data_IF_013557363754
#
_entry.id   IF_013557363754
#
_cell.length_a   1.000
_cell.length_b   1.000
_cell.length_c   1.000
_cell.angle_alpha   90.00
_cell.angle_beta   90.00
_cell.angle_gamma   90.00
#
_symmetry.space_group_name_H-M   'P 1'
#
loop_
_entity.id
_entity.type
_entity.pdbx_description
1 polymer ?
#
# COMPACT_ATOMS: atom_id res chain seq x y z
N UNK A 1 7.15 4.04 28.26
CA UNK A 1 6.57 5.38 28.62
C UNK A 1 6.25 5.99 27.49
N UNK A 2 7.20 5.84 26.02
CA UNK A 2 6.68 6.69 24.79
C UNK A 2 5.50 6.11 24.25
N UNK A 3 4.83 5.26 24.63
CA UNK A 3 3.33 4.55 24.58
C UNK A 3 2.32 5.33 25.01
N UNK A 4 2.37 6.13 25.84
CA UNK A 4 1.31 7.31 26.37
C UNK A 4 1.44 8.31 25.76
N UNK A 5 2.37 9.12 24.95
CA UNK A 5 2.41 10.55 24.83
C UNK A 5 1.25 10.60 23.13
N UNK A 6 0.96 9.32 22.51
CA UNK A 6 0.34 9.89 21.56
C UNK A 6 -1.09 9.30 21.66
N UNK A 7 -2.20 10.10 21.85
CA UNK A 7 -3.25 10.07 21.89
C UNK A 7 -3.68 9.53 21.01
N UNK A 8 -4.61 9.13 21.05
CA UNK A 8 -6.02 8.37 19.84
C UNK A 8 -6.50 9.23 18.84
N UNK A 9 -6.71 10.42 18.44
CA UNK A 9 -7.21 11.19 17.67
C UNK A 9 -5.75 11.93 17.04
N UNK A 10 -4.71 11.99 17.43
CA UNK A 10 -3.21 12.22 16.81
C UNK A 10 -2.74 10.87 15.76
N UNK A 11 -3.12 10.03 15.98
CA UNK A 11 -2.59 8.42 15.23
C UNK A 11 -4.08 8.70 14.51
N UNK A 12 -5.28 9.04 14.22
CA UNK A 12 -6.21 9.27 13.29
C UNK A 12 -5.83 9.86 12.73
N UNK A 13 -5.38 11.11 13.25
CA UNK A 13 -4.99 12.21 12.16
C UNK A 13 -3.88 11.92 11.14
N UNK A 14 -2.75 11.52 11.53
CA UNK A 14 -1.69 10.75 11.12
C UNK A 14 -2.07 9.94 9.88
N UNK A 15 -2.95 9.30 10.17
CA UNK A 15 -3.29 8.20 9.34
C UNK A 15 -3.74 8.59 8.30
N UNK A 16 -4.97 9.82 8.40
CA UNK A 16 -6.03 10.39 7.09
C UNK A 16 -4.87 11.26 6.58
N UNK A 17 -3.89 12.12 6.98
CA UNK A 17 -3.23 12.65 5.76
C UNK A 17 -2.46 11.77 5.15
N UNK A 18 -1.66 10.98 6.03
CA UNK A 18 -0.64 9.45 5.00
C UNK A 18 -2.04 9.03 3.97
N UNK A 19 -3.06 9.00 3.98
CA UNK A 19 -4.28 8.11 3.08
C UNK A 19 -4.84 9.15 2.17
N UNK A 20 -4.51 10.75 2.38
CA UNK A 20 -4.89 11.79 1.95
C UNK A 20 -3.19 11.71 0.67
N UNK A 21 -2.67 11.55 1.04
CA UNK A 21 -1.04 12.05 0.50
C UNK A 21 -0.83 10.90 -0.40
N UNK A 22 -1.29 9.84 -0.06
CA UNK A 22 -1.16 8.35 -0.67
C UNK A 22 -2.07 8.37 -2.08
N UNK A 23 -3.34 8.36 -1.67
CA UNK A 23 -4.40 8.85 -2.74
C UNK A 23 -4.00 9.94 -3.99
N UNK A 24 -3.60 11.41 -3.56
CA UNK A 24 -3.31 12.18 -4.40
C UNK A 24 -1.60 11.73 -5.24
N UNK A 25 -0.76 10.66 -4.36
CA UNK A 25 0.21 10.38 -5.27
C UNK A 25 -0.08 9.59 -6.58
N UNK A 26 -1.38 8.97 -6.15
CA UNK A 26 -2.00 8.30 -6.90
C UNK A 26 -2.71 8.86 -8.24
N UNK A 27 -3.32 9.74 -8.31
CA UNK A 27 -4.03 10.53 -8.84
C UNK A 27 -3.54 10.56 -10.72
N UNK A 28 -2.29 10.92 -11.16
CA UNK A 28 -1.92 10.77 -12.30
C UNK A 28 -2.00 9.19 -12.91
N UNK A 29 -1.48 8.07 -11.91
CA UNK A 29 -1.61 6.95 -12.51
C UNK A 29 -2.84 6.27 -12.95
N UNK A 30 -3.81 6.96 -11.88
CA UNK A 30 -5.49 6.30 -12.11
C UNK A 30 -5.97 7.28 -14.20
N UNK A 31 -5.45 7.94 -14.31
CA UNK A 31 -5.87 9.02 -15.51
C UNK A 31 -4.75 8.38 -16.38
N UNK A 32 -3.27 7.80 -16.45
CA UNK A 32 -2.87 7.38 -17.24
C UNK A 32 -1.53 7.98 -17.54
N UNK A 33 -1.67 9.67 -16.88
CA UNK A 33 -0.29 10.40 -17.06
C UNK A 33 0.99 10.32 -16.56
N UNK A 34 1.55 10.34 -17.54
CA UNK A 34 3.09 10.10 -16.85
C UNK A 34 3.45 11.58 -15.73
N UNK A 35 3.89 10.79 -14.19
CA UNK A 35 3.66 11.73 -13.33
C UNK A 35 5.64 11.84 -13.11
N UNK A 36 6.07 12.67 -13.02
CA UNK A 36 7.61 12.79 -12.61
C UNK A 36 8.06 12.89 -10.83
N UNK A 37 6.36 13.44 -10.52
CA UNK A 37 6.76 14.14 -8.88
C UNK A 37 5.34 12.83 -8.04
N UNK A 38 5.55 12.63 -6.81
CA UNK A 38 5.13 12.01 -5.84
C UNK A 38 4.47 12.44 -4.90
N UNK A 39 4.53 13.97 -4.90
CA UNK A 39 4.56 14.90 -3.83
C UNK A 39 3.13 15.25 -4.08
N UNK A 40 2.35 15.45 -3.16
CA UNK A 40 1.07 16.08 -2.69
C UNK A 40 0.62 17.13 -3.95
N UNK A 41 1.26 18.15 -3.46
CA UNK A 41 1.10 19.52 -4.45
C UNK A 41 1.51 19.32 -5.96
N UNK A 42 2.92 18.73 -5.74
CA UNK A 42 3.53 18.25 -7.25
C UNK A 42 2.50 17.19 -8.33
N UNK A 43 1.61 16.42 -7.57
CA UNK A 43 1.21 15.68 -8.05
C UNK A 43 0.01 16.42 -8.86
N UNK A 44 -0.31 17.23 -8.18
CA UNK A 44 -2.11 17.58 -8.31
C UNK A 44 -1.42 19.04 -9.54
N UNK A 45 -0.19 19.82 -9.34
CA UNK A 45 -0.20 20.67 -10.22
C UNK A 45 0.23 20.03 -11.95
N UNK A 46 1.00 18.71 -11.99
CA UNK A 46 1.15 18.29 -12.82
C UNK A 46 -0.40 17.67 -13.21
N UNK A 47 -1.22 17.16 -12.75
CA UNK A 47 -2.72 16.42 -13.40
C UNK A 47 -3.30 18.19 -13.90
N UNK A 48 -3.60 18.74 -12.88
CA UNK A 48 -4.07 19.77 -14.01
C UNK A 48 -3.45 20.47 -14.91
N UNK A 49 -1.89 20.04 -15.57
CA UNK A 49 -1.33 21.27 -16.24
C UNK A 49 -1.62 19.72 -17.64
N UNK A 50 -1.21 18.63 -17.16
CA UNK A 50 -1.38 17.56 -18.14
C UNK A 50 -2.83 16.72 -18.73
N UNK A 51 -4.08 17.59 -17.98
CA UNK A 51 -5.26 17.11 -18.10
C UNK A 51 -5.42 16.71 -19.57
N UNK A 52 -5.03 17.00 -21.10
CA UNK A 52 -5.23 16.95 -22.20
C UNK A 52 -4.24 15.63 -22.76
N UNK A 53 -3.48 15.12 -21.95
CA UNK A 53 -3.09 14.10 -21.98
C UNK A 53 -3.18 12.34 -21.81
N UNK A 54 -4.63 12.48 -20.81
CA UNK A 54 -5.60 11.53 -20.36
C UNK A 54 -5.29 10.28 -21.23
N UNK A 55 -4.87 9.28 -21.00
CA UNK A 55 -5.07 7.82 -21.54
C UNK A 55 -6.49 7.57 -21.30
N UNK A 56 -7.21 7.53 -21.85
CA UNK A 56 -9.06 7.13 -22.31
C UNK A 56 -8.78 5.24 -21.73
N UNK A 57 -8.38 4.63 -22.19
CA UNK A 57 -8.27 2.77 -22.17
C UNK A 57 -7.18 2.73 -20.30
N UNK A 58 -6.80 3.82 -20.05
CA UNK A 58 -5.76 3.49 -18.58
C UNK A 58 -7.00 3.86 -17.36
N UNK A 59 -7.54 5.57 -18.32
CA UNK A 59 -8.72 5.96 -17.17
C UNK A 59 -9.48 4.98 -17.32
N UNK A 60 -10.29 4.18 -18.18
CA UNK A 60 -11.54 3.23 -18.07
C UNK A 60 -10.70 1.99 -16.81
N UNK A 61 -9.90 1.61 -17.35
CA UNK A 61 -9.37 0.38 -16.75
C UNK A 61 -9.00 0.89 -14.78
N UNK A 62 -8.32 2.03 -14.66
CA UNK A 62 -8.04 2.11 -13.39
C UNK A 62 -9.75 2.88 -12.50
N UNK A 63 -10.82 3.32 -12.84
CA UNK A 63 -11.47 3.45 -12.54
C UNK A 63 -12.73 2.37 -12.56
N UNK A 64 -12.73 1.44 -13.13
CA UNK A 64 -13.17 0.26 -12.89
C UNK A 64 -12.39 -0.61 -11.74
N UNK A 65 -11.28 -1.05 -11.91
CA UNK A 65 -10.24 -1.45 -10.78
C UNK A 65 -10.95 -0.99 -9.16
N UNK A 66 -11.15 0.16 -9.40
CA UNK A 66 -11.31 1.28 -8.12
C UNK A 66 -13.05 0.46 -7.87
N UNK A 67 -13.60 1.02 -8.47
CA UNK A 67 -15.17 0.58 -8.67
C UNK A 67 -15.25 -1.31 -7.92
N UNK A 68 -14.51 -1.69 -8.46
CA UNK A 68 -14.16 -3.34 -8.62
C UNK A 68 -13.89 -3.54 -7.04
N UNK A 69 -12.74 -3.12 -6.77
CA UNK A 69 -12.35 -2.78 -4.92
C UNK A 69 -13.64 -2.41 -4.26
N UNK A 70 -13.84 -1.34 -4.49
CA UNK A 70 -14.93 -0.92 -3.31
C UNK A 70 -16.06 -1.85 -3.50
N UNK A 71 -16.83 -2.49 -4.47
CA UNK A 71 -17.75 -3.21 -4.31
C UNK A 71 -17.15 -4.75 -3.61
N UNK A 72 -16.14 -5.48 -3.92
CA UNK A 72 -15.90 -6.55 -3.22
C UNK A 72 -15.45 -6.36 -1.86
N UNK A 73 -15.00 -4.97 -1.59
CA UNK A 73 -14.68 -4.60 0.12
C UNK A 73 -16.35 -4.57 0.58
N UNK A 74 -17.30 -4.41 0.32
CA UNK A 74 -18.66 -4.20 0.56
C UNK A 74 -19.42 -6.00 0.92
N UNK A 75 -19.04 -6.60 -0.37
CA UNK A 75 -19.43 -7.73 -0.53
C UNK A 75 -19.11 -8.76 0.75
N UNK A 76 -17.37 -8.55 0.84
CA UNK A 76 -17.12 -9.27 2.13
C UNK A 76 -17.73 -9.01 3.50
N UNK A 77 -18.47 -7.87 3.24
CA UNK A 77 -18.84 -7.10 5.04
C UNK A 77 -20.02 -8.19 5.13
N UNK A 78 -21.12 -9.22 3.71
CA UNK A 78 -21.77 -10.00 4.84
C UNK A 78 -22.02 -10.95 4.37
N UNK A 79 -20.76 -11.68 3.43
CA UNK A 79 -20.35 -12.63 3.68
C UNK A 79 -20.09 -13.71 5.12
N UNK A 80 -20.79 -14.54 5.58
CA UNK A 80 -20.54 -15.29 6.49
C UNK A 80 -20.19 -16.58 5.97
N UNK A 81 -19.36 -17.46 6.81
CA UNK A 81 -18.69 -18.27 6.15
C UNK A 81 -19.26 -19.65 6.51
N UNK A 82 -20.43 -19.58 6.78
CA UNK A 82 -21.60 -20.47 7.67
C UNK A 82 -22.31 -21.32 7.04
N UNK A 83 -22.31 -22.33 6.70
CA UNK A 83 -23.25 -23.31 5.76
C UNK A 83 -24.59 -22.75 6.24
N UNK A 84 -25.31 -22.25 5.15
CA UNK A 84 -26.73 -22.35 5.38
C UNK A 84 -27.78 -23.43 5.18
N UNK A 85 -28.32 -23.79 5.70
CA UNK A 85 -29.15 -25.53 5.32
C UNK A 85 -29.81 -25.07 4.31
N UNK A 86 -31.07 -23.87 3.93
CA UNK A 86 -32.00 -23.42 3.63
C UNK A 86 -31.56 -23.20 2.05
N UNK A 87 -30.28 -23.26 1.86
CA UNK A 87 -29.79 -22.93 0.16
C UNK A 87 -29.31 -24.23 -0.20
N UNK A 88 -29.49 -24.18 -1.79
CA UNK A 88 -29.16 -25.14 -2.31
C UNK A 88 -27.20 -25.81 -1.98
N UNK A 89 -26.83 -26.73 -2.69
CA UNK A 89 -25.54 -26.99 -2.64
C UNK A 89 -24.78 -25.89 -3.51
N UNK A 90 -25.55 -25.71 -4.67
CA UNK A 90 -25.10 -24.77 -5.38
C UNK A 90 -24.68 -23.24 -5.72
N UNK A 91 -25.85 -22.72 -4.55
CA UNK A 91 -25.57 -21.20 -3.96
C UNK A 91 -24.50 -21.32 -2.64
N UNK A 92 -24.98 -22.45 -2.09
CA UNK A 92 -23.75 -22.41 -1.13
C UNK A 92 -22.47 -22.48 -1.61
N UNK A 93 -21.85 -23.30 -2.47
CA UNK A 93 -20.20 -23.03 -3.21
C UNK A 93 -20.61 -21.97 -3.75
N UNK A 94 -21.11 -21.15 -4.07
CA UNK A 94 -21.31 -19.71 -4.79
C UNK A 94 -20.60 -18.90 -3.86
N UNK A 95 -21.59 -18.91 -2.61
CA UNK A 95 -21.15 -18.26 -1.60
C UNK A 95 -19.67 -18.67 -0.80
N UNK A 96 -19.43 -19.74 -0.94
CA UNK A 96 -17.70 -20.06 -0.58
C UNK A 96 -16.88 -19.35 -1.50
N UNK A 97 -17.14 -19.70 -2.89
CA UNK A 97 -16.16 -19.27 -3.81
C UNK A 97 -15.92 -17.34 -3.72
N UNK A 98 -17.25 -16.91 -3.97
CA UNK A 98 -17.25 -15.33 -3.55
C UNK A 98 -16.69 -14.84 -2.47
N UNK A 99 -17.09 -15.49 -1.77
CA UNK A 99 -16.07 -15.27 -0.31
C UNK A 99 -14.35 -15.53 -0.51
N UNK A 100 -14.10 -16.52 -1.05
CA UNK A 100 -13.13 -16.54 -1.20
C UNK A 100 -12.23 -15.57 -2.24
N UNK A 101 -12.81 -15.28 -3.55
CA UNK A 101 -12.41 -13.90 -4.23
C UNK A 101 -12.88 -12.72 -3.40
N UNK A 102 -13.56 -12.33 -2.32
CA UNK A 102 -13.50 -11.72 -1.58
C UNK A 102 -11.92 -11.06 -0.73
N UNK A 103 -11.75 -11.94 -0.22
CA UNK A 103 -10.43 -12.05 0.90
C UNK A 103 -9.41 -11.26 -0.60
N UNK A 104 -8.85 -12.48 -1.65
CA UNK A 104 -8.06 -12.15 -2.66
C UNK A 104 -8.42 -10.91 -3.34
N UNK A 105 -9.48 -9.81 -3.39
CA UNK A 105 -9.83 -8.83 -4.48
C UNK A 105 -8.82 -8.38 -4.54
N UNK A 106 -7.76 -7.70 -4.15
CA UNK A 106 -6.31 -7.12 -4.55
C UNK A 106 -5.69 -7.73 -5.86
N UNK A 107 -5.47 -9.37 -5.37
CA UNK A 107 -4.90 -10.21 -6.33
C UNK A 107 -5.50 -10.51 -7.43
N UNK A 108 -6.97 -10.45 -7.42
CA UNK A 108 -7.72 -11.07 -8.30
C UNK A 108 -8.30 -9.77 -9.46
N UNK A 109 -8.13 -8.32 -8.83
CA UNK A 109 -8.30 -7.63 -10.75
C UNK A 109 -7.08 -7.42 -10.47
N UNK A 110 -5.55 -7.55 -9.88
CA UNK A 110 -4.16 -7.80 -10.85
C UNK A 110 -4.14 -9.20 -12.12
N UNK A 111 -4.67 -9.71 -12.02
CA UNK A 111 -4.66 -11.24 -12.70
C UNK A 111 -5.49 -10.42 -13.79
N UNK A 112 -6.36 -9.62 -13.59
CA UNK A 112 -7.86 -10.13 -14.71
C UNK A 112 -6.83 -8.45 -15.49
N UNK A 113 -6.23 -7.56 -14.90
CA UNK A 113 -6.08 -6.45 -15.45
C UNK A 113 -4.66 -7.04 -16.34
N UNK A 114 -4.05 -7.61 -15.56
CA UNK A 114 -3.02 -8.63 -16.69
C UNK A 114 -3.12 -9.10 -17.89
N UNK A 115 -4.44 -10.21 -17.17
CA UNK A 115 -4.87 -10.95 -18.79
C UNK A 115 -5.01 -9.89 -19.59
N UNK A 116 -6.30 -9.15 -19.43
CA UNK A 116 -6.49 -7.47 -20.42
C UNK A 116 -5.28 -6.88 -20.96
N UNK A 117 -4.66 -6.72 -20.30
CA UNK A 117 -3.20 -6.11 -20.52
C UNK A 117 -2.55 -6.99 -22.14
N UNK A 118 -2.08 -7.74 -21.42
CA UNK A 118 -1.66 -9.01 -22.48
C UNK A 118 -2.60 -9.47 -23.70
N UNK A 119 -3.77 -9.18 -24.01
CA UNK A 119 -4.83 -9.63 -25.22
C UNK A 119 -4.96 -8.26 -25.90
N UNK A 120 -4.34 -7.40 -25.59
CA UNK A 120 -3.82 -6.01 -26.30
C UNK A 120 -3.28 -5.71 -26.34
N UNK A 121 -1.48 -6.22 -26.32
CA UNK A 121 -0.14 -6.07 -26.39
C UNK A 121 -0.04 -5.74 -27.71
N UNK A 122 -0.89 -5.81 -28.96
CA UNK A 122 -0.15 -5.64 -30.48
C UNK A 122 -0.88 -4.29 -30.26
N UNK A 123 -1.81 -3.48 -30.26
CA UNK A 123 -2.69 -2.37 -30.22
C UNK A 123 -2.07 -1.32 -29.36
N UNK A 124 -1.28 -2.11 -28.40
CA UNK A 124 -0.70 -1.24 -26.99
C UNK A 124 -1.11 0.25 -25.96
N UNK A 125 -2.60 0.04 -26.27
CA UNK A 125 -3.46 0.99 -25.76
C UNK A 125 -3.64 1.11 -24.35
N UNK A 126 -2.78 0.08 -23.30
CA UNK A 126 -2.56 0.51 -22.32
C UNK A 126 -1.17 0.70 -21.63
N UNK A 127 -0.42 1.60 -21.06
CA UNK A 127 0.22 1.57 -20.46
C UNK A 127 0.75 0.43 -19.45
N UNK A 128 1.65 -0.66 -20.07
CA UNK A 128 1.61 -1.73 -19.09
C UNK A 128 3.23 -1.25 -18.32
N UNK A 129 3.37 -2.11 -17.08
CA UNK A 129 4.69 -1.88 -16.27
C UNK A 129 6.49 -2.19 -16.74
N UNK A 130 6.87 -1.61 -17.32
CA UNK A 130 8.07 -2.00 -18.22
C UNK A 130 8.96 -3.18 -18.07
N UNK A 131 10.36 -3.60 -18.03
CA UNK A 131 10.58 -4.82 -17.97
C UNK A 131 11.40 -5.09 -16.67
N UNK A 132 10.79 -6.04 -16.10
CA UNK A 132 11.38 -6.33 -15.03
C UNK A 132 12.87 -7.28 -14.82
N UNK A 133 13.74 -6.52 -14.55
CA UNK A 133 14.81 -7.72 -14.34
C UNK A 133 14.28 -9.00 -13.48
N UNK A 134 14.52 -9.93 -13.97
CA UNK A 134 14.51 -11.66 -13.43
C UNK A 134 15.37 -11.37 -12.30
N UNK A 135 15.61 -12.34 -11.31
CA UNK A 135 16.68 -12.46 -10.39
C UNK A 135 16.40 -11.44 -8.98
N UNK A 136 17.15 -11.92 -7.75
CA UNK A 136 17.44 -11.28 -6.92
C UNK A 136 18.49 -9.96 -7.00
N UNK A 137 18.34 -8.69 -6.30
CA UNK A 137 19.42 -7.95 -6.77
C UNK A 137 20.95 -8.65 -5.84
N UNK A 138 21.96 -8.03 -6.29
CA UNK A 138 23.02 -8.81 -5.90
C UNK A 138 22.95 -8.50 -4.07
N UNK A 139 23.45 -9.13 -3.26
CA UNK A 139 23.54 -8.62 -1.59
C UNK A 139 25.08 -8.22 -1.32
N UNK A 140 24.64 -6.80 -1.77
CA UNK A 140 25.79 -5.83 -1.42
C UNK A 140 25.90 -5.10 0.25
N UNK A 141 26.90 -4.97 1.16
CA UNK A 141 26.23 -3.93 1.89
C UNK A 141 26.16 -2.36 1.62
N UNK A 142 25.46 -1.60 2.12
CA UNK A 142 24.82 -0.54 1.55
C UNK A 142 26.52 0.59 1.45
N UNK A 143 26.97 1.36 0.42
CA UNK A 143 27.93 1.95 0.05
C UNK A 143 28.05 3.29 0.93
N UNK A 144 29.10 3.22 1.70
CA UNK A 144 29.63 4.50 2.59
C UNK A 144 30.12 5.41 1.80
N UNK A 145 30.13 5.48 0.57
CA UNK A 145 30.96 6.09 -0.30
C UNK A 145 30.16 6.09 -1.55
N UNK A 146 29.91 6.99 -2.46
CA UNK A 146 29.22 7.55 -3.30
C UNK A 146 29.50 8.45 -4.55
N UNK A 147 29.87 8.22 -5.67
CA UNK A 147 30.35 9.07 -6.79
C UNK A 147 29.04 9.37 -7.27
N UNK A 148 29.16 10.77 -7.40
CA UNK A 148 27.49 11.63 -8.09
C UNK A 148 27.50 12.87 -8.40
N UNK A 149 27.93 13.31 -9.81
CA UNK A 149 28.09 14.06 -10.84
C UNK A 149 29.49 14.41 -10.36
N UNK A 150 30.20 13.59 -10.30
CA UNK A 150 31.97 14.08 -10.33
C UNK A 150 32.27 14.61 -9.07
N UNK A 151 31.31 14.33 -7.85
CA UNK A 151 31.72 14.46 -6.19
C UNK A 151 31.24 13.41 -5.72
N UNK A 152 31.99 13.30 -4.75
CA UNK A 152 32.54 11.82 -3.84
C UNK A 152 31.72 12.51 -2.59
N UNK A 153 30.77 11.44 -2.47
CA UNK A 153 30.08 11.85 -1.08
C UNK A 153 30.17 10.79 -0.21
N UNK A 154 30.68 11.39 1.14
CA UNK A 154 30.68 10.38 2.20
C UNK A 154 29.40 10.17 3.06
N UNK A 155 29.72 9.26 4.05
CA UNK A 155 28.46 8.78 4.89
C UNK A 155 27.60 10.16 5.58
N UNK A 156 28.55 11.05 6.15
CA UNK A 156 28.04 11.87 6.52
C UNK A 156 27.35 13.32 5.54
N UNK A 157 27.88 13.26 4.99
CA UNK A 157 27.25 13.97 3.91
C UNK A 157 25.98 13.61 3.05
N UNK A 158 25.57 12.24 2.89
CA UNK A 158 24.27 11.25 2.42
C UNK A 158 23.51 11.32 3.73
N UNK A 159 23.99 11.43 4.81
CA UNK A 159 22.93 10.75 6.16
C UNK A 159 22.30 12.63 6.20
N UNK A 160 23.52 13.62 6.10
CA UNK A 160 22.59 15.42 6.23
C UNK A 160 22.09 15.30 4.55
N UNK A 161 22.10 14.74 3.54
CA UNK A 161 20.81 15.08 2.52
C UNK A 161 19.46 14.15 2.91
N UNK A 162 19.51 13.26 4.14
CA UNK A 162 18.21 13.11 4.35
C UNK A 162 17.75 13.49 5.36
N UNK A 163 18.16 14.47 6.29
CA UNK A 163 17.74 15.70 6.71
C UNK A 163 17.07 14.97 8.06
N UNK A 164 16.33 15.99 8.29
CA UNK A 164 15.16 15.28 9.28
C UNK A 164 14.66 13.84 9.55
N UNK A 165 14.72 13.36 8.31
CA UNK A 165 13.78 12.38 7.91
C UNK A 165 14.64 10.97 8.57
N UNK A 166 16.12 11.06 8.73
CA UNK A 166 16.87 10.03 9.57
C UNK A 166 16.18 9.59 10.86
N UNK A 167 15.79 10.88 11.61
CA UNK A 167 15.04 10.54 12.98
C UNK A 167 13.74 10.18 12.71
N UNK A 168 12.97 11.14 12.06
CA UNK A 168 11.12 10.65 11.69
C UNK A 168 11.00 9.60 11.31
N UNK A 169 11.13 8.64 10.17
CA UNK A 169 11.09 7.73 9.71
C UNK A 169 10.78 6.85 10.64
N UNK A 170 11.92 6.34 11.70
CA UNK A 170 11.96 5.21 12.73
C UNK A 170 10.47 6.01 13.75
N UNK A 171 11.08 7.08 14.20
CA UNK A 171 9.43 7.65 15.24
C UNK A 171 8.26 7.16 14.63
N UNK A 172 8.31 7.51 13.37
CA UNK A 172 6.87 7.28 12.63
C UNK A 172 6.15 5.74 12.94
N UNK A 173 7.52 4.96 12.03
CA UNK A 173 7.50 3.78 12.36
C UNK A 173 6.97 3.11 13.69
N UNK A 174 8.12 3.01 14.66
CA UNK A 174 7.16 2.87 16.09
C UNK A 174 5.89 3.31 16.29
N UNK A 175 5.35 4.61 16.34
CA UNK A 175 3.84 4.84 16.21
C UNK A 175 3.12 4.57 15.79
N UNK A 176 3.29 3.56 14.35
CA UNK A 176 2.11 3.02 13.44
C UNK A 176 2.04 1.63 13.84
N UNK A 177 3.28 0.90 14.91
CA UNK A 177 3.46 -0.76 14.66
C UNK A 177 3.05 -0.23 16.25
N UNK A 178 3.48 0.25 17.36
CA UNK A 178 2.48 0.21 18.41
C UNK A 178 0.57 0.59 18.61
N UNK A 179 0.35 1.52 17.75
CA UNK A 179 -0.73 1.65 17.44
C UNK A 179 -1.73 0.53 16.73
N UNK A 180 -1.02 -0.10 15.61
CA UNK A 180 -1.90 -1.79 15.15
C UNK A 180 -1.95 -2.39 16.27
N UNK A 181 -0.39 -2.82 17.03
CA UNK A 181 -0.74 -3.47 18.57
C UNK A 181 -2.09 -3.51 19.14
N UNK A 182 -1.75 -1.83 19.48
CA UNK A 182 -3.16 -1.93 20.67
C UNK A 182 -4.42 -1.64 20.00
N UNK A 183 -5.01 -1.64 18.76
CA UNK A 183 -6.05 -1.65 18.52
C UNK A 183 -6.36 -3.71 18.52
N UNK A 184 -5.42 -4.40 17.50
CA UNK A 184 -5.69 -5.63 18.12
C UNK A 184 -5.83 -6.22 19.20
N UNK A 185 -5.22 -5.33 20.47
CA UNK A 185 -5.99 -6.22 21.68
C UNK A 185 -6.85 -5.83 22.26
N UNK A 186 -7.24 -4.47 21.72
CA UNK A 186 -8.63 -3.86 21.80
C UNK A 186 -10.11 -4.94 21.65
N UNK A 187 -9.45 -5.38 19.98
CA UNK A 187 -10.65 -6.38 19.54
C UNK A 187 -10.85 -7.72 20.06
N UNK A 188 -10.07 -7.61 21.36
CA UNK A 188 -10.16 -9.72 22.11
C UNK A 188 -9.20 -10.51 21.49
N UNK A 189 -8.50 -10.07 20.82
CA UNK A 189 -6.66 -11.20 20.64
C UNK A 189 -6.35 -10.59 22.03
N UNK A 190 -6.80 -11.41 23.29
CA UNK A 190 -5.81 -10.79 24.77
C UNK A 190 -4.72 -12.14 24.55
N UNK A 191 -4.67 -13.24 23.83
CA UNK A 191 -4.09 -14.40 24.62
C UNK A 191 -2.69 -14.18 23.60
N UNK A 192 -2.91 -14.02 22.61
CA UNK A 192 -1.41 -13.85 21.37
C UNK A 192 -0.84 -12.67 21.35
N UNK A 193 -1.18 -11.58 21.76
CA UNK A 193 -0.30 -9.90 21.80
C UNK A 193 0.10 -9.93 23.31
N UNK A 194 -0.20 -10.18 24.14
CA UNK A 194 0.65 -10.27 25.25
C UNK A 194 1.74 -11.11 25.70
N UNK A 195 1.67 -11.75 24.57
CA UNK A 195 3.13 -12.77 24.73
C UNK A 195 3.65 -12.05 24.20
N UNK A 196 3.95 -11.26 23.13
CA UNK A 196 4.81 -10.40 22.19
C UNK A 196 5.54 -8.94 23.19
N UNK A 197 4.11 -8.83 23.45
CA UNK A 197 4.73 -7.24 24.43
C UNK A 197 5.54 -8.01 25.60
N UNK A 198 4.92 -8.90 26.50
CA UNK A 198 5.99 -9.65 27.49
C UNK A 198 7.13 -10.33 26.58
N UNK A 199 7.29 -11.11 25.83
CA UNK A 199 8.48 -11.16 25.02
C UNK A 199 9.21 -9.46 24.82
N UNK A 200 8.87 -8.69 24.54
CA UNK A 200 9.79 -7.64 24.04
C UNK A 200 10.03 -6.67 25.49
N UNK A 201 9.06 -6.94 26.56
CA UNK A 201 9.94 -6.63 28.28
C UNK A 201 10.91 -7.27 28.18
N UNK A 202 10.80 -8.52 28.38
CA UNK A 202 12.05 -9.58 28.66
C UNK A 202 13.49 -9.44 27.76
N UNK A 203 13.13 -8.98 26.45
CA UNK A 203 14.30 -9.09 26.07
C UNK A 203 15.21 -7.37 26.13
N UNK A 204 14.20 -6.40 26.64
CA UNK A 204 14.62 -5.23 26.90
C UNK A 204 15.14 -4.95 28.61
N UNK A 205 14.51 -6.15 29.40
CA UNK A 205 15.41 -6.06 30.70
C UNK A 205 16.15 -7.07 30.95
N UNK A 206 16.84 -7.17 29.77
CA UNK A 206 18.49 -7.82 29.86
C UNK A 206 19.48 -7.16 29.45
#
# INVERSE_FOLDING_TARGET
>A
FVIEFFSYPVIAGFACAASVQVSSAQINNLFGIPAKSKTFLGSWQQFFEKIGEISKWDTVLGIFSLLFLIAFREIKRFETTTFRPNWSRMRNSFGIFIFGLSIARNATIVIIGTVIAYSYRESAPLKATGSIKGGFPPFEPPPFTTTFNGTTYTFAQMAKQLDASIFLIPLVTIVQIVSIVKTFCKHGYHQNVTFLINLFQLLENR
#
